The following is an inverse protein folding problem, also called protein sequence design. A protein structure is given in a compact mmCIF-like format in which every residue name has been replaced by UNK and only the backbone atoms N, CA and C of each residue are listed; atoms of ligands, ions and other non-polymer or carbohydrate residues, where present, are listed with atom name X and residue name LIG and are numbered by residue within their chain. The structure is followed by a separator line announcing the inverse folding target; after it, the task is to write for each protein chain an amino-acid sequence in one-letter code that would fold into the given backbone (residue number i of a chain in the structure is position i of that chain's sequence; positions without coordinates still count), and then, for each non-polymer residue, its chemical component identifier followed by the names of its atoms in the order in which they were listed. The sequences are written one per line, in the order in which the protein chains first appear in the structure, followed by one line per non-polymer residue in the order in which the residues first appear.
data_IF_167113247398
#
_entry.id   IF_167113247398
#
_cell.length_a   1.000
_cell.length_b   1.000
_cell.length_c   1.000
_cell.angle_alpha   90.00
_cell.angle_beta   90.00
_cell.angle_gamma   90.00
#
_symmetry.space_group_name_H-M   'P 1'
#
loop_
_entity.id
_entity.type
_entity.pdbx_description
1 polymer ?
#
# COMPACT_ATOMS: atom_id res chain seq x y z
N UNK A 1 -45.64 73.49 25.12
CA UNK A 1 -45.18 72.40 26.19
C UNK A 1 -45.56 71.30 24.89
N UNK A 2 -44.47 71.16 24.31
CA UNK A 2 -44.01 70.04 23.24
C UNK A 2 -43.28 69.56 23.86
N UNK A 3 -42.99 67.85 23.71
CA UNK A 3 -41.86 67.16 24.48
C UNK A 3 -41.45 66.14 23.18
N UNK A 4 -40.42 66.38 22.47
CA UNK A 4 -39.57 65.97 21.14
C UNK A 4 -39.40 64.27 21.98
N UNK A 5 -40.05 63.84 20.99
CA UNK A 5 -39.32 62.05 20.87
C UNK A 5 -38.39 61.57 20.27
N UNK A 6 -36.86 62.11 20.75
CA UNK A 6 -36.16 61.19 19.85
C UNK A 6 -35.78 59.97 19.42
N UNK A 7 -36.25 59.57 18.62
CA UNK A 7 -35.78 57.94 17.72
C UNK A 7 -34.53 57.75 17.45
N UNK A 8 -33.34 57.05 18.12
CA UNK A 8 -32.52 56.43 17.69
C UNK A 8 -32.73 54.98 17.05
N UNK A 9 -32.16 55.00 16.16
CA UNK A 9 -32.25 53.54 14.62
C UNK A 9 -30.99 53.42 15.29
N UNK A 10 -30.71 52.05 15.99
CA UNK A 10 -29.43 51.59 15.85
C UNK A 10 -29.40 50.36 14.38
N UNK A 11 -28.48 50.87 13.34
CA UNK A 11 -28.11 49.61 12.25
C UNK A 11 -27.57 48.91 13.28
N UNK A 12 -28.05 47.86 12.28
CA UNK A 12 -26.92 46.54 12.94
C UNK A 12 -26.23 46.32 11.57
N UNK A 13 -24.96 46.62 11.53
CA UNK A 13 -23.85 45.80 10.48
C UNK A 13 -23.72 44.63 10.61
N UNK A 14 -24.41 43.63 9.73
CA UNK A 14 -24.43 42.49 9.85
C UNK A 14 -23.01 42.30 8.74
N UNK A 15 -21.82 42.00 9.26
CA UNK A 15 -20.41 41.51 9.08
C UNK A 15 -20.69 40.40 8.74
N UNK A 16 -20.80 40.13 7.21
CA UNK A 16 -20.73 38.86 6.73
C UNK A 16 -19.10 38.21 6.54
N UNK A 17 -18.83 37.14 7.89
CA UNK A 17 -17.28 36.64 7.78
C UNK A 17 -17.93 35.84 6.60
N UNK A 18 -17.07 36.21 5.52
CA UNK A 18 -16.37 35.02 3.92
C UNK A 18 -15.69 33.99 4.52
N UNK A 19 -16.53 32.43 4.48
CA UNK A 19 -14.84 31.79 5.42
C UNK A 19 -14.50 31.51 4.32
N UNK A 20 -12.69 31.09 4.24
CA UNK A 20 -11.93 31.56 3.07
C UNK A 20 -12.47 29.85 2.36
N UNK A 21 -12.68 30.29 0.83
CA UNK A 21 -12.93 29.12 -0.04
C UNK A 21 -11.70 28.30 -0.04
N UNK A 22 -11.87 27.19 0.34
CA UNK A 22 -11.05 26.48 0.86
C UNK A 22 -9.28 26.28 0.09
N UNK A 23 -8.48 26.57 0.94
CA UNK A 23 -7.09 26.44 0.85
C UNK A 23 -7.01 25.14 0.26
N UNK A 24 -6.41 24.93 -1.15
CA UNK A 24 -5.60 23.11 -1.26
C UNK A 24 -4.76 22.69 -0.09
N UNK A 25 -5.12 21.56 0.43
CA UNK A 25 -4.40 21.39 1.75
C UNK A 25 -2.99 21.18 0.95
N UNK A 26 -1.64 21.32 1.42
CA UNK A 26 -0.44 21.33 1.06
C UNK A 26 -0.11 19.56 1.32
N UNK A 27 0.66 19.10 0.29
CA UNK A 27 0.83 17.77 -0.41
C UNK A 27 1.70 17.21 1.11
N UNK A 28 1.76 16.28 1.20
CA UNK A 28 2.40 15.29 2.25
C UNK A 28 3.87 15.56 1.91
N UNK A 29 4.54 16.07 2.79
CA UNK A 29 6.18 15.72 2.33
C UNK A 29 7.32 15.12 3.33
N UNK A 30 6.52 14.00 3.82
CA UNK A 30 7.48 12.89 5.12
C UNK A 30 7.63 12.11 4.16
N UNK A 31 8.67 10.86 4.67
CA UNK A 31 8.81 9.61 4.37
C UNK A 31 7.87 8.99 3.11
N UNK A 32 7.70 8.17 2.32
CA UNK A 32 6.74 7.05 1.84
C UNK A 32 7.51 5.81 2.25
N UNK A 33 6.43 4.80 2.22
CA UNK A 33 7.11 3.25 2.45
C UNK A 33 5.75 3.15 1.24
N UNK A 34 6.62 2.12 0.03
CA UNK A 34 5.86 1.73 -0.96
C UNK A 34 5.56 0.03 -0.99
N UNK A 35 4.42 -0.21 -0.57
CA UNK A 35 3.78 -1.66 0.06
C UNK A 35 3.63 -2.19 -1.00
N UNK A 36 3.93 -2.00 -2.57
CA UNK A 36 3.29 -2.74 -3.38
C UNK A 36 4.34 -2.79 -4.59
N UNK A 37 5.08 -3.06 -4.80
CA UNK A 37 6.08 -2.72 -5.44
C UNK A 37 6.92 -4.25 -6.77
N UNK A 38 6.40 -4.10 -8.31
CA UNK A 38 6.94 -4.97 -8.70
C UNK A 38 8.24 -4.78 -9.46
N UNK A 39 9.26 -5.53 -9.57
CA UNK A 39 10.17 -5.10 -10.37
C UNK A 39 10.69 -6.56 -11.55
N UNK A 40 9.62 -6.46 -12.32
CA UNK A 40 9.38 -7.94 -13.31
C UNK A 40 10.90 -7.86 -14.04
N UNK A 41 11.26 -8.95 -14.75
CA UNK A 41 12.16 -9.02 -15.79
C UNK A 41 11.99 -7.91 -16.93
N UNK A 42 10.90 -7.44 -17.62
CA UNK A 42 10.56 -6.67 -18.31
C UNK A 42 11.05 -5.20 -18.04
N UNK A 43 11.06 -4.67 -16.54
CA UNK A 43 11.70 -3.72 -16.35
C UNK A 43 13.15 -3.85 -15.77
N UNK A 44 13.27 -4.85 -14.73
CA UNK A 44 14.82 -4.79 -14.72
C UNK A 44 16.01 -4.97 -15.49
N UNK A 45 15.48 -5.83 -16.25
CA UNK A 45 16.83 -6.79 -17.14
C UNK A 45 16.58 -5.14 -18.66
N UNK A 46 15.92 -4.37 -19.05
CA UNK A 46 15.54 -2.92 -19.54
C UNK A 46 15.21 -1.98 -19.48
N UNK A 47 14.57 -1.58 -19.43
CA UNK A 47 13.94 0.13 -19.58
C UNK A 47 14.17 0.37 -18.24
N UNK A 48 14.08 0.13 -17.33
CA UNK A 48 14.77 0.33 -15.53
C UNK A 48 15.73 -0.66 -14.73
N UNK A 49 17.04 -0.28 -15.14
CA UNK A 49 17.77 -0.62 -14.44
C UNK A 49 17.70 -0.07 -12.99
N UNK A 50 18.68 -0.72 -12.36
CA UNK A 50 18.54 -0.72 -10.85
C UNK A 50 18.64 0.85 -10.37
N UNK A 51 19.75 1.35 -10.97
CA UNK A 51 19.91 2.79 -10.96
C UNK A 51 18.75 4.07 -11.01
N UNK A 52 18.23 3.13 -12.16
CA UNK A 52 16.83 3.75 -12.69
C UNK A 52 15.95 4.16 -11.42
N UNK A 53 15.46 3.15 -10.98
CA UNK A 53 14.67 2.26 -10.33
C UNK A 53 14.64 3.02 -9.39
N UNK A 54 15.71 3.30 -8.22
CA UNK A 54 16.20 3.77 -6.88
C UNK A 54 16.14 5.20 -7.19
N UNK A 55 16.17 5.74 -8.15
CA UNK A 55 16.81 7.39 -8.44
C UNK A 55 15.00 8.04 -8.32
N UNK A 56 14.08 6.89 -8.69
CA UNK A 56 12.64 7.75 -8.99
C UNK A 56 12.62 7.89 -7.74
N UNK A 57 12.73 6.27 -6.64
CA UNK A 57 12.02 6.00 -5.27
C UNK A 57 12.68 7.36 -4.40
N UNK A 58 14.17 7.90 -4.67
CA UNK A 58 14.73 8.92 -4.05
C UNK A 58 13.96 9.88 -4.53
N UNK A 59 13.63 10.39 -6.05
CA UNK A 59 13.23 11.64 -6.08
C UNK A 59 11.69 11.71 -5.60
N UNK A 60 11.32 10.51 -5.14
CA UNK A 60 9.65 10.22 -4.53
C UNK A 60 9.74 10.22 -2.96
N UNK A 61 10.75 10.77 -2.64
CA UNK A 61 11.14 10.55 -1.15
C UNK A 61 10.47 9.39 -0.51
N UNK A 62 10.42 8.32 -1.38
CA UNK A 62 10.74 6.15 -0.49
C UNK A 62 11.41 6.00 -0.26
N UNK A 63 11.34 5.84 1.31
CA UNK A 63 12.48 5.55 1.68
C UNK A 63 12.42 3.72 2.39
N UNK A 64 11.42 2.90 1.85
CA UNK A 64 10.89 1.39 1.79
C UNK A 64 10.26 1.22 0.81
N UNK A 65 10.45 -0.05 0.73
CA UNK A 65 10.02 -1.01 -0.43
C UNK A 65 9.44 -2.71 -0.12
N UNK A 66 8.13 -2.81 -0.46
CA UNK A 66 7.78 -4.79 -0.52
C UNK A 66 8.23 -4.34 -1.67
N UNK A 67 9.66 -5.55 -1.95
CA UNK A 67 9.82 -5.94 -3.50
C UNK A 67 9.15 -7.11 -4.05
N UNK A 68 8.45 -7.63 -4.69
CA UNK A 68 7.84 -8.73 -5.41
C UNK A 68 7.88 -8.77 -6.57
N UNK A 69 8.84 -9.55 -7.52
CA UNK A 69 8.96 -9.55 -8.85
C UNK A 69 8.86 -11.04 -9.54
N UNK A 70 8.63 -10.70 -10.85
CA UNK A 70 8.25 -12.02 -11.30
C UNK A 70 9.27 -12.41 -12.49
N UNK A 71 9.93 -13.31 -12.60
CA UNK A 71 10.32 -14.01 -11.48
C UNK A 71 10.63 -13.42 -10.24
N UNK A 72 11.29 -13.96 -9.36
CA UNK A 72 11.65 -13.64 -8.11
C UNK A 72 13.02 -12.90 -8.10
N UNK A 73 13.83 -13.13 -9.59
CA UNK A 73 15.06 -12.48 -9.63
C UNK A 73 14.66 -10.76 -9.96
N UNK A 74 14.23 -10.43 -10.29
CA UNK A 74 14.04 -9.28 -9.83
C UNK A 74 14.07 -8.19 -8.70
N UNK A 75 13.54 -9.13 -7.68
CA UNK A 75 13.50 -8.61 -5.93
C UNK A 75 15.30 -8.79 -5.30
N UNK A 76 15.75 -10.19 -6.07
CA UNK A 76 17.39 -10.51 -5.74
C UNK A 76 18.31 -9.55 -6.12
N UNK A 77 17.87 -8.67 -7.91
CA UNK A 77 18.70 -7.93 -7.90
C UNK A 77 18.35 -6.69 -7.28
N UNK A 78 17.39 -5.70 -6.77
CA UNK A 78 17.25 -5.21 -5.94
C UNK A 78 17.71 -5.25 -4.70
N UNK A 79 17.89 -6.98 -3.87
CA UNK A 79 18.41 -7.34 -2.83
C UNK A 79 19.56 -6.81 -2.99
N UNK A 80 20.37 -7.29 -3.89
CA UNK A 80 21.59 -7.30 -4.25
C UNK A 80 22.58 -5.85 -4.35
N UNK A 81 22.06 -5.13 -4.68
CA UNK A 81 22.42 -3.65 -4.82
C UNK A 81 22.33 -2.83 -3.51
N UNK A 82 23.20 -3.47 -2.84
CA UNK A 82 23.20 -2.65 -1.13
C UNK A 82 23.53 -1.35 -1.18
N UNK A 83 25.20 -1.22 -1.96
CA UNK A 83 25.48 0.24 -2.06
C UNK A 83 24.72 1.29 -2.61
N UNK A 84 23.81 0.86 -3.63
CA UNK A 84 23.01 1.88 -3.98
C UNK A 84 21.68 2.05 -3.42
N UNK A 85 21.24 0.83 -2.93
CA UNK A 85 19.99 1.11 -2.39
C UNK A 85 20.48 2.13 -0.53
N UNK A 86 21.87 1.67 -0.12
CA UNK A 86 22.41 2.20 0.58
C UNK A 86 22.43 3.79 0.46
N UNK A 87 22.87 4.35 -0.63
CA UNK A 87 23.04 5.82 -1.21
C UNK A 87 21.65 6.16 -1.55
N UNK A 88 20.92 5.42 -2.24
CA UNK A 88 19.36 5.72 -2.47
C UNK A 88 18.69 6.55 -0.29
N UNK A 89 18.98 5.56 0.00
CA UNK A 89 18.33 5.53 1.33
C UNK A 89 17.16 4.68 1.48
N UNK A 90 17.19 3.96 0.63
CA UNK A 90 16.09 2.63 0.55
C UNK A 90 16.28 1.20 1.55
N UNK A 91 15.22 1.08 1.85
CA UNK A 91 15.27 -0.41 2.56
C UNK A 91 14.37 -1.06 1.80
N UNK A 92 15.08 -2.49 0.67
CA UNK A 92 14.00 -3.27 0.37
C UNK A 92 13.82 -4.48 1.46
N UNK A 93 12.21 -4.52 1.73
CA UNK A 93 11.67 -5.94 1.73
C UNK A 93 11.13 -6.52 0.89
N UNK A 94 12.31 -7.86 0.93
CA UNK A 94 11.81 -9.02 0.25
C UNK A 94 10.57 -9.73 0.47
N UNK A 95 9.74 -9.50 -0.68
CA UNK A 95 8.59 -10.92 -0.50
C UNK A 95 8.91 -11.97 -1.88
N UNK A 96 8.50 -13.02 -1.92
CA UNK A 96 8.15 -14.34 -2.39
C UNK A 96 7.17 -14.28 -3.68
N UNK A 97 7.11 -14.04 -4.92
CA UNK A 97 6.39 -13.45 -5.69
C UNK A 97 6.17 -15.35 -5.97
N UNK A 98 4.48 -15.76 -6.07
CA UNK A 98 3.99 -17.40 -6.17
C UNK A 98 4.10 -17.53 -7.42
N UNK A 99 4.99 -16.66 -8.49
CA UNK A 99 4.81 -16.54 -9.73
C UNK A 99 6.02 -17.31 -10.81
N UNK A 100 6.77 -18.01 -11.42
CA UNK A 100 7.94 -18.29 -11.96
C UNK A 100 7.49 -17.68 -13.32
N UNK A 101 6.38 -17.69 -14.03
CA UNK A 101 5.89 -16.75 -14.80
C UNK A 101 4.38 -16.80 -15.25
N UNK A 102 3.84 -16.19 -16.14
CA UNK A 102 2.59 -16.32 -16.24
C UNK A 102 1.18 -16.79 -16.23
N UNK A 103 1.70 -18.21 -16.43
CA UNK A 103 1.10 -19.39 -16.45
C UNK A 103 0.66 -19.47 -15.09
N UNK A 104 1.66 -19.51 -13.95
CA UNK A 104 1.33 -19.76 -12.34
C UNK A 104 0.02 -19.02 -12.36
N UNK A 105 -0.22 -17.17 -12.49
CA UNK A 105 -1.33 -16.60 -12.13
C UNK A 105 -2.66 -17.00 -11.92
N UNK A 106 -3.61 -18.53 -13.07
CA UNK A 106 -4.79 -19.16 -12.78
C UNK A 106 -4.46 -20.28 -11.88
N UNK A 107 -3.15 -20.76 -11.78
CA UNK A 107 -3.23 -22.31 -11.27
C UNK A 107 -2.63 -22.91 -9.75
N UNK A 108 -1.68 -21.69 -9.03
CA UNK A 108 -0.28 -21.78 -8.02
C UNK A 108 -1.36 -22.48 -7.04
N UNK A 109 -2.39 -21.90 -6.93
CA UNK A 109 -3.15 -22.50 -5.57
C UNK A 109 -3.63 -23.98 -5.22
N UNK A 110 -3.24 -24.72 -6.41
CA UNK A 110 -3.58 -25.97 -6.45
C UNK A 110 -1.95 -26.45 -6.87
N UNK A 111 -0.76 -25.69 -7.43
CA UNK A 111 0.15 -26.35 -7.64
C UNK A 111 1.43 -26.73 -6.81
N UNK A 112 1.71 -28.21 -6.46
CA UNK A 112 2.73 -28.34 -5.18
C UNK A 112 4.10 -28.06 -5.18
N UNK A 113 4.59 -27.64 -6.91
CA UNK A 113 6.07 -26.98 -7.13
C UNK A 113 6.01 -25.80 -6.47
N UNK A 114 4.92 -25.00 -6.65
CA UNK A 114 4.87 -23.56 -5.42
C UNK A 114 5.00 -23.54 -4.50
N UNK A 115 4.47 -24.33 -3.90
CA UNK A 115 4.91 -24.46 -2.44
C UNK A 115 6.69 -25.11 -2.34
N UNK A 116 6.79 -26.11 -2.68
CA UNK A 116 8.63 -26.47 -3.13
C UNK A 116 9.33 -25.05 -3.20
N UNK A 117 8.70 -24.34 -4.66
CA UNK A 117 9.53 -22.81 -5.02
C UNK A 117 9.96 -22.04 -3.44
N UNK A 118 8.48 -22.03 -3.01
CA UNK A 118 8.87 -20.96 -1.96
C UNK A 118 9.83 -21.51 -0.86
N UNK A 119 9.30 -22.76 -0.36
CA UNK A 119 10.28 -23.51 0.67
C UNK A 119 12.12 -23.23 0.52
N UNK A 120 12.14 -23.31 -0.97
CA UNK A 120 13.69 -23.20 -1.56
C UNK A 120 13.79 -21.73 -1.46
N UNK A 121 13.44 -20.90 -1.93
CA UNK A 121 13.40 -19.19 -1.61
C UNK A 121 13.39 -18.96 0.05
N UNK A 122 12.67 -19.41 0.93
CA UNK A 122 12.83 -19.13 2.25
C UNK A 122 14.01 -19.53 2.88
N UNK A 123 14.70 -20.34 1.86
CA UNK A 123 15.63 -21.07 3.12
C UNK A 123 16.90 -20.00 2.25
N UNK A 124 16.87 -20.07 1.10
CA UNK A 124 17.70 -18.69 0.65
C UNK A 124 18.39 -17.59 0.81
N UNK A 125 17.03 -17.23 1.11
CA UNK A 125 17.24 -15.73 1.72
C UNK A 125 17.33 -14.83 0.47
N UNK A 126 17.57 -13.65 0.64
CA UNK A 126 18.27 -12.71 -0.50
C UNK A 126 19.64 -12.25 0.60
N UNK A 127 19.93 -11.37 -0.30
CA UNK A 127 21.60 -9.90 -0.12
C UNK A 127 21.11 -9.19 0.88
N UNK A 128 19.78 -8.94 0.74
CA UNK A 128 19.24 -7.94 1.84
C UNK A 128 18.64 -8.82 3.36
N UNK A 129 18.89 -10.04 3.06
CA UNK A 129 18.21 -10.54 4.32
C UNK A 129 17.34 -11.62 4.23
N UNK A 130 16.55 -12.36 5.24
CA UNK A 130 15.06 -13.28 4.80
C UNK A 130 14.27 -12.07 4.36
N UNK A 131 13.48 -13.66 3.42
CA UNK A 131 12.26 -13.17 3.05
C UNK A 131 11.17 -12.48 3.93
N UNK A 132 10.76 -11.18 3.99
CA UNK A 132 9.78 -10.84 4.92
C UNK A 132 7.98 -11.79 4.79
N UNK A 133 7.87 -11.54 3.39
CA UNK A 133 6.25 -12.05 2.69
C UNK A 133 6.69 -13.35 1.99
N UNK A 134 5.07 -13.53 1.51
CA UNK A 134 4.68 -14.57 0.40
C UNK A 134 3.61 -13.28 -0.34
N UNK A 135 3.62 -13.40 -1.83
CA UNK A 135 3.04 -12.51 -2.80
C UNK A 135 3.70 -11.64 -3.27
N UNK A 136 2.68 -10.86 -4.17
CA UNK A 136 1.30 -10.68 -4.30
C UNK A 136 1.24 -12.09 -5.42
N UNK A 137 0.24 -12.74 -5.42
CA UNK A 137 -0.71 -13.61 -5.37
C UNK A 137 -1.99 -13.04 -6.37
N UNK A 138 -3.14 -13.63 -7.07
CA UNK A 138 -4.21 -13.79 -7.22
C UNK A 138 -4.96 -14.41 -7.09
N UNK A 139 -6.16 -14.47 -6.48
CA UNK A 139 -7.66 -15.08 -6.79
C UNK A 139 -8.93 -14.57 -7.40
N UNK A 140 -8.61 -14.97 -9.02
CA UNK A 140 -9.66 -14.62 -9.74
C UNK A 140 -11.45 -15.27 -9.45
N UNK A 141 -11.31 -16.44 -8.72
CA UNK A 141 -12.36 -16.92 -8.15
C UNK A 141 -12.33 -17.31 -6.33
N UNK A 142 -12.79 -16.91 -6.04
CA UNK A 142 -12.58 -16.58 -4.57
C UNK A 142 -12.44 -18.14 -3.87
N UNK A 143 -13.08 -18.93 -4.53
CA UNK A 143 -12.93 -20.24 -3.84
C UNK A 143 -11.62 -20.78 -4.45
N UNK A 144 -11.15 -20.80 -4.92
CA UNK A 144 -9.99 -20.90 -4.89
C UNK A 144 -8.74 -21.18 -4.07
N UNK A 145 -9.25 -19.95 -2.65
CA UNK A 145 -8.58 -19.38 -1.75
C UNK A 145 -8.55 -21.07 -0.52
N UNK A 146 -9.40 -21.58 -1.35
CA UNK A 146 -9.51 -23.22 -0.53
C UNK A 146 -8.59 -24.31 -0.84
N UNK A 147 -7.85 -23.35 -1.86
CA UNK A 147 -7.06 -24.51 -3.07
C UNK A 147 -5.85 -24.69 -1.90
N UNK A 148 -5.63 -26.29 -1.97
CA UNK A 148 -4.50 -27.27 -1.02
C UNK A 148 -3.15 -26.00 -0.77
N UNK A 149 -2.82 -25.65 -1.80
CA UNK A 149 -1.21 -24.83 -1.72
C UNK A 149 -1.68 -23.43 -1.59
N UNK A 150 -3.01 -22.98 -1.23
CA UNK A 150 -3.13 -21.41 -0.91
C UNK A 150 -3.43 -21.44 0.78
N UNK A 151 -3.72 -22.97 1.22
CA UNK A 151 -4.23 -22.99 2.69
C UNK A 151 -2.69 -23.17 2.96
N UNK A 152 -2.15 -24.22 2.33
CA UNK A 152 -0.85 -24.60 2.95
C UNK A 152 0.09 -23.24 3.61
N UNK A 153 0.24 -22.27 2.42
CA UNK A 153 0.92 -21.04 2.04
C UNK A 153 0.58 -20.11 3.09
N UNK A 154 -1.24 -19.70 3.47
CA UNK A 154 -1.31 -19.05 4.55
C UNK A 154 -1.31 -19.85 6.21
N UNK A 155 -1.08 -20.88 6.34
CA UNK A 155 -0.49 -21.34 6.98
C UNK A 155 0.92 -21.26 7.68
N UNK A 156 1.62 -21.26 6.40
CA UNK A 156 3.34 -21.04 6.29
C UNK A 156 3.63 -19.98 6.80
N UNK A 157 2.61 -19.07 6.63
CA UNK A 157 3.07 -17.61 6.49
C UNK A 157 2.05 -16.86 8.16
N UNK A 158 1.33 -17.65 8.45
CA UNK A 158 1.26 -17.40 10.03
C UNK A 158 2.15 -18.32 11.38
N UNK A 159 2.87 -18.80 10.75
CA UNK A 159 3.44 -20.44 11.63
C UNK A 159 4.88 -19.26 11.68
N UNK A 160 5.33 -18.67 10.76
CA UNK A 160 6.86 -17.98 10.02
C UNK A 160 6.84 -16.45 10.75
N UNK A 161 5.51 -16.00 11.25
CA UNK A 161 5.69 -14.66 11.05
C UNK A 161 5.75 -13.62 9.72
N UNK A 162 5.25 -14.41 8.69
CA UNK A 162 5.46 -13.65 7.44
C UNK A 162 4.20 -13.02 6.85
N UNK A 163 4.38 -11.65 6.21
CA UNK A 163 2.91 -10.96 5.73
C UNK A 163 2.84 -11.71 4.19
N UNK A 164 1.70 -11.65 4.17
CA UNK A 164 0.81 -11.95 3.02
C UNK A 164 0.89 -10.43 2.31
N UNK A 165 0.92 -10.53 0.68
CA UNK A 165 0.32 -9.66 -0.26
C UNK A 165 -0.73 -10.05 -1.11
N UNK A 166 -2.14 -10.00 -1.15
CA UNK A 166 -2.93 -11.09 -1.84
C UNK A 166 -4.13 -9.96 -2.66
N UNK A 167 -3.78 -10.14 -3.84
CA UNK A 167 -4.71 -9.35 -4.61
C UNK A 167 -5.95 -9.93 -5.06
N UNK A 168 -7.05 -10.01 -4.09
CA UNK A 168 -8.28 -10.73 -4.42
C UNK A 168 -9.47 -9.78 -4.16
N UNK A 169 -10.64 -10.18 -4.19
CA UNK A 169 -11.76 -9.83 -3.72
C UNK A 169 -12.19 -9.90 -2.24
N UNK A 170 -13.30 -9.29 -1.73
CA UNK A 170 -13.38 -9.47 -0.07
C UNK A 170 -14.10 -10.59 0.31
N UNK A 171 -14.67 -11.93 -0.71
CA UNK A 171 -14.96 -12.88 -0.15
C UNK A 171 -13.63 -13.42 0.18
N UNK A 172 -13.11 -13.92 -0.60
CA UNK A 172 -11.28 -14.49 -0.55
C UNK A 172 -10.66 -13.92 1.01
N UNK A 173 -11.04 -12.82 1.21
CA UNK A 173 -10.48 -12.29 2.54
C UNK A 173 -10.91 -13.33 3.27
N UNK A 174 -11.78 -13.36 3.81
CA UNK A 174 -13.16 -14.01 4.64
C UNK A 174 -12.37 -15.71 4.77
N UNK A 175 -12.22 -15.93 3.58
CA UNK A 175 -11.69 -17.16 3.16
C UNK A 175 -10.16 -17.49 3.49
N UNK A 176 -9.13 -16.87 3.54
CA UNK A 176 -7.73 -17.18 3.47
C UNK A 176 -7.37 -16.95 4.75
N UNK A 177 -8.34 -15.46 5.31
CA UNK A 177 -8.46 -15.37 7.13
C UNK A 177 -9.02 -16.14 8.15
N UNK A 178 -10.07 -17.16 7.38
CA UNK A 178 -10.33 -18.35 8.04
C UNK A 178 -9.31 -19.56 7.90
N UNK A 179 -8.32 -19.34 6.86
CA UNK A 179 -7.76 -20.75 7.18
C UNK A 179 -6.43 -20.69 8.09
N UNK A 180 -5.65 -19.20 8.64
CA UNK A 180 -4.55 -18.60 8.91
C UNK A 180 -5.08 -16.91 9.84
N UNK A 181 -5.95 -17.25 11.17
CA UNK A 181 -6.62 -16.14 11.72
C UNK A 181 -5.61 -14.81 12.13
N UNK A 182 -4.42 -15.26 12.29
CA UNK A 182 -3.37 -14.40 13.25
C UNK A 182 -2.38 -14.38 11.67
N UNK A 183 -2.92 -14.62 10.75
CA UNK A 183 -1.44 -13.68 9.22
C UNK A 183 -2.18 -12.56 9.19
N UNK A 184 -0.53 -11.72 8.96
CA UNK A 184 -0.63 -10.37 8.98
C UNK A 184 -0.99 -10.43 7.39
N UNK A 185 -2.17 -10.04 7.15
CA UNK A 185 -2.38 -9.86 5.30
C UNK A 185 -2.77 -8.83 5.01
N UNK A 186 -1.81 -8.33 3.42
CA UNK A 186 -2.00 -7.12 3.15
C UNK A 186 -2.88 -6.96 2.11
N UNK A 187 -3.93 -6.43 1.91
CA UNK A 187 -4.99 -6.62 1.02
C UNK A 187 -4.45 -5.49 -0.30
N UNK A 188 -4.03 -6.09 -1.64
CA UNK A 188 -3.63 -5.39 -2.57
C UNK A 188 -5.07 -4.81 -2.99
N UNK A 189 -4.97 -3.22 -3.81
CA UNK A 189 -5.85 -2.48 -3.86
C UNK A 189 -7.14 -2.12 -3.05
N UNK A 190 -7.18 -2.82 -1.91
CA UNK A 190 -8.25 -2.42 -0.95
C UNK A 190 -9.18 -3.68 -1.60
N UNK A 191 -9.19 -4.21 -2.44
CA UNK A 191 -10.09 -5.27 -3.20
C UNK A 191 -10.27 -5.25 -4.55
N UNK A 192 -9.79 -6.33 -5.56
CA UNK A 192 -10.36 -6.53 -6.89
C UNK A 192 -11.73 -5.75 -7.07
N UNK A 193 -11.70 -4.76 -8.13
CA UNK A 193 -13.24 -4.05 -8.72
C UNK A 193 -13.73 -3.20 -7.51
N UNK A 194 -13.13 -2.92 -6.29
CA UNK A 194 -13.60 -1.92 -5.53
C UNK A 194 -14.26 -2.47 -4.42
N UNK A 195 -14.36 -3.06 -3.98
CA UNK A 195 -15.10 -3.00 -2.24
C UNK A 195 -15.87 -2.12 -1.47
N UNK A 196 -16.85 -1.75 -1.54
CA UNK A 196 -17.53 -0.46 -0.82
C UNK A 196 -16.85 -0.39 0.33
N UNK A 197 -16.78 1.08 0.73
CA UNK A 197 -16.34 1.24 2.08
C UNK A 197 -16.63 0.63 3.43
N UNK A 198 -18.02 0.52 3.45
CA UNK A 198 -18.78 -0.27 4.57
C UNK A 198 -18.29 -1.96 4.58
N UNK A 199 -18.19 -2.80 3.58
CA UNK A 199 -17.45 -3.64 3.30
C UNK A 199 -16.09 -3.56 3.46
N UNK A 200 -15.15 -3.03 3.39
CA UNK A 200 -13.85 -2.40 4.03
C UNK A 200 -13.69 -2.49 5.53
N UNK A 201 -14.49 -1.62 5.80
CA UNK A 201 -14.67 -1.57 7.50
C UNK A 201 -15.04 -2.22 8.14
N UNK A 202 -16.06 -3.67 7.64
CA UNK A 202 -16.61 -4.93 8.52
C UNK A 202 -15.38 -5.67 8.39
N UNK A 203 -14.62 -5.60 7.58
CA UNK A 203 -13.49 -6.93 7.04
C UNK A 203 -12.10 -6.13 7.88
N UNK A 204 -12.11 -4.72 8.20
CA UNK A 204 -10.79 -4.50 9.13
C UNK A 204 -11.31 -4.49 10.85
N UNK A 205 -12.47 -4.22 10.74
CA UNK A 205 -13.03 -4.96 12.25
C UNK A 205 -12.96 -6.63 12.46
N UNK A 206 -13.33 -7.09 11.44
CA UNK A 206 -13.29 -8.69 11.40
C UNK A 206 -12.42 -9.32 11.95
N UNK A 207 -10.65 -8.42 11.28
CA UNK A 207 -9.70 -8.77 10.76
C UNK A 207 -8.48 -7.95 11.21
N UNK A 208 -8.15 -8.20 12.43
CA UNK A 208 -7.25 -7.26 13.01
C UNK A 208 -6.01 -7.32 12.42
N UNK A 209 -5.66 -8.41 11.95
CA UNK A 209 -4.08 -8.31 11.12
C UNK A 209 -4.40 -7.82 9.48
N UNK A 210 -5.46 -7.75 9.22
CA UNK A 210 -6.07 -7.25 7.78
C UNK A 210 -5.13 -5.56 8.05
N UNK A 211 -4.54 -5.50 6.57
CA UNK A 211 -4.41 -4.32 6.16
C UNK A 211 -4.93 -3.74 4.66
N UNK A 212 -5.19 -2.93 4.68
CA UNK A 212 -5.52 -2.31 2.88
C UNK A 212 -4.31 -2.03 2.37
N UNK A 213 -3.96 -2.04 0.66
CA UNK A 213 -3.06 -1.14 0.23
C UNK A 213 -3.58 -0.17 -0.72
N UNK A 214 -3.65 0.76 -1.35
CA UNK A 214 -4.40 1.65 -2.09
C UNK A 214 -4.17 2.14 -3.24
N UNK A 215 -2.81 1.34 -4.04
CA UNK A 215 -2.45 1.86 -5.51
C UNK A 215 -3.64 0.76 -6.27
N UNK A 216 -4.31 1.68 -7.22
CA UNK A 216 -5.01 1.62 -8.20
C UNK A 216 -6.99 1.54 -7.40
N UNK A 217 -7.04 2.25 -6.29
CA UNK A 217 -7.94 1.91 -5.53
C UNK A 217 -9.02 2.75 -6.49
N UNK A 218 -10.30 2.03 -6.66
CA UNK A 218 -11.19 3.15 -7.38
C UNK A 218 -11.65 3.75 -6.16
N UNK A 219 -12.30 4.65 -6.11
CA UNK A 219 -13.02 5.85 -5.72
C UNK A 219 -11.78 6.61 -4.38
N UNK A 220 -11.09 6.08 -3.83
CA UNK A 220 -10.23 6.91 -3.50
C UNK A 220 -9.74 8.33 -3.14
N UNK A 221 -9.91 8.81 -4.52
CA UNK A 221 -10.09 10.03 -4.81
C UNK A 221 -11.37 10.66 -5.81
N UNK A 222 -11.69 11.52 -5.94
CA UNK A 222 -13.08 12.10 -6.78
C UNK A 222 -12.44 12.48 -8.18
N UNK A 223 -13.31 12.96 -8.56
CA UNK A 223 -12.98 13.54 -10.15
C UNK A 223 -11.73 15.32 -9.85
N UNK A 224 -11.25 15.63 -8.99
CA UNK A 224 -10.54 16.62 -8.39
C UNK A 224 -9.55 16.30 -8.45
N UNK A 225 -9.11 15.07 -8.07
CA UNK A 225 -7.86 14.30 -6.96
C UNK A 225 -7.86 14.41 -6.23
N UNK A 226 -8.84 15.15 -5.04
CA UNK A 226 -9.30 15.52 -3.76
C UNK A 226 -9.57 13.79 -2.65
N UNK A 227 -9.09 13.30 -2.06
CA UNK A 227 -9.61 12.80 -1.19
C UNK A 227 -11.37 12.33 -0.92
N UNK A 228 -12.00 10.96 -0.98
CA UNK A 228 -13.39 11.19 -0.87
C UNK A 228 -13.68 10.88 0.51
N UNK A 229 -14.50 11.78 1.12
CA UNK A 229 -14.79 12.02 2.34
C UNK A 229 -14.90 10.67 3.85
N UNK A 230 -15.68 9.21 2.62
CA UNK A 230 -15.88 8.13 3.00
C UNK A 230 -14.34 7.65 3.32
N UNK A 231 -13.45 7.78 2.34
CA UNK A 231 -12.16 7.31 2.57
C UNK A 231 -11.27 8.04 3.87
N UNK A 232 -11.81 9.14 4.29
CA UNK A 232 -10.86 10.35 4.79
C UNK A 232 -11.73 9.77 5.96
N UNK A 233 -13.00 9.82 6.58
CA UNK A 233 -13.22 8.87 7.37
C UNK A 233 -12.84 7.62 7.87
N UNK A 234 -12.70 6.90 7.41
CA UNK A 234 -12.45 5.25 7.31
C UNK A 234 -10.99 5.28 7.57
N UNK A 235 -9.90 5.95 7.44
CA UNK A 235 -8.77 6.20 7.59
C UNK A 235 -8.41 6.84 8.65
N UNK A 236 -9.22 8.11 8.99
CA UNK A 236 -9.59 8.95 10.80
C UNK A 236 -9.54 7.20 11.89
N UNK A 237 -10.97 6.45 11.49
CA UNK A 237 -11.26 5.64 12.34
C UNK A 237 -10.06 4.48 12.31
N UNK A 238 -9.62 4.05 10.99
CA UNK A 238 -8.24 3.07 11.18
C UNK A 238 -6.97 3.34 10.86
N UNK A 239 -6.44 4.27 11.69
CA UNK A 239 -4.79 5.33 10.75
C UNK A 239 -3.79 4.00 10.99
N UNK A 240 -3.91 3.05 11.82
CA UNK A 240 -3.53 1.91 12.17
C UNK A 240 -3.18 1.03 10.42
N UNK A 241 -3.78 0.83 9.59
CA UNK A 241 -4.73 -0.38 8.82
C UNK A 241 -4.73 0.23 7.44
N UNK A 242 -3.66 1.12 6.78
CA UNK A 242 -3.41 1.34 5.27
C UNK A 242 -2.37 1.34 4.72
N UNK A 243 -1.74 1.54 3.84
CA UNK A 243 -0.50 1.79 3.40
C UNK A 243 -0.35 2.25 2.06
N UNK A 244 0.54 2.58 1.10
CA UNK A 244 0.27 3.44 0.30
C UNK A 244 1.23 2.41 -0.77
N UNK A 245 0.78 2.25 -2.11
CA UNK A 245 1.63 0.85 -2.90
C UNK A 245 1.99 1.82 -4.37
N UNK A 246 2.59 1.28 -5.17
CA UNK A 246 3.28 1.95 -6.66
C UNK A 246 2.12 0.90 -7.89
N UNK A 247 2.53 -0.53 -7.23
CA UNK A 247 1.92 -1.90 -7.89
C UNK A 247 2.44 -1.34 -9.67
N UNK A 248 4.12 -1.45 -9.75
CA UNK A 248 4.61 -1.32 -10.97
C UNK A 248 4.99 -2.32 -11.77
N UNK A 249 3.64 -3.11 -12.09
CA UNK A 249 3.63 -4.40 -12.61
C UNK A 249 4.11 -4.15 -14.25
N UNK A 250 3.83 -3.31 -15.04
CA UNK A 250 4.54 -2.86 -16.21
C UNK A 250 4.90 -1.39 -16.17
N UNK A 251 6.14 -1.58 -17.46
CA UNK A 251 7.14 -0.39 -17.40
C UNK A 251 6.66 1.36 -17.65
N UNK A 252 5.14 1.53 -17.98
CA UNK A 252 4.37 2.54 -18.12
C UNK A 252 4.11 3.18 -16.63
N UNK A 253 4.16 2.02 -15.41
CA UNK A 253 3.92 2.05 -14.37
C UNK A 253 5.05 2.69 -13.32
N UNK A 254 6.42 1.99 -14.14
CA UNK A 254 7.37 3.06 -14.21
C UNK A 254 8.18 3.92 -14.58
N UNK A 255 7.78 4.37 -15.66
CA UNK A 255 7.72 5.72 -16.19
C UNK A 255 7.08 6.65 -15.67
N UNK A 256 5.81 6.27 -15.10
CA UNK A 256 4.41 7.19 -14.14
C UNK A 256 4.77 7.13 -12.51
N UNK A 257 6.23 6.60 -11.94
CA UNK A 257 6.80 6.44 -10.79
C UNK A 257 5.96 7.60 -10.01
N UNK A 258 7.06 8.78 -10.32
CA UNK A 258 7.09 10.10 -9.53
C UNK A 258 5.74 10.66 -9.97
N UNK A 259 5.00 11.06 -10.85
CA UNK A 259 3.35 11.16 -10.36
C UNK A 259 2.64 10.49 -9.87
N UNK A 260 2.63 8.98 -9.80
CA UNK A 260 1.99 8.09 -8.43
C UNK A 260 2.36 8.63 -7.19
N UNK A 261 3.69 8.71 -6.73
CA UNK A 261 3.86 9.01 -4.97
C UNK A 261 3.45 10.95 -5.18
N UNK A 262 3.17 11.38 -6.29
CA UNK A 262 2.68 12.79 -6.15
C UNK A 262 1.65 12.71 -5.36
N UNK A 263 0.46 12.27 -6.68
CA UNK A 263 -0.62 11.59 -6.02
C UNK A 263 -0.94 11.35 -4.74
N UNK A 264 -0.10 10.55 -4.46
CA UNK A 264 -0.44 9.90 -3.14
C UNK A 264 0.06 11.15 -2.11
N UNK A 265 0.96 12.37 -2.28
CA UNK A 265 1.30 12.69 -1.43
C UNK A 265 0.07 13.85 -1.70
N UNK A 266 -0.45 14.16 -2.90
CA UNK A 266 -1.57 15.24 -2.76
C UNK A 266 -2.79 14.70 -1.70
N UNK A 267 -3.28 13.39 -1.76
CA UNK A 267 -4.41 13.36 -1.04
C UNK A 267 -4.06 12.97 0.52
N UNK A 268 -2.98 12.28 0.58
CA UNK A 268 -2.33 12.60 2.15
C UNK A 268 -2.29 13.56 3.20
N UNK A 269 -1.69 15.16 1.95
CA UNK A 269 -2.24 15.82 2.60
C UNK A 269 -3.45 16.50 3.24
N UNK A 270 -4.64 16.32 2.84
CA UNK A 270 -6.01 16.33 3.36
C UNK A 270 -6.06 15.65 4.73
N UNK A 271 -5.19 15.06 5.26
CA UNK A 271 -5.47 14.24 6.65
C UNK A 271 -4.95 14.57 7.56
N UNK A 272 -5.34 14.29 9.04
CA UNK A 272 -4.64 14.84 10.06
C UNK A 272 -3.17 14.37 9.65
N UNK A 273 -1.99 15.33 10.16
CA UNK A 273 -0.32 15.24 10.37
C UNK A 273 0.15 13.34 10.85
N UNK A 274 -0.73 13.16 11.96
CA UNK A 274 -0.51 12.06 12.82
C UNK A 274 -1.05 10.74 11.49
N UNK A 275 -2.22 10.89 11.25
CA UNK A 275 -3.10 9.92 10.64
C UNK A 275 -2.00 9.54 8.75
N UNK A 276 -1.91 11.33 8.50
CA UNK A 276 -1.01 11.08 6.87
C UNK A 276 0.43 10.43 7.23
N UNK A 277 1.14 10.49 8.65
CA UNK A 277 2.11 9.75 8.76
C UNK A 277 1.93 8.43 8.88
N UNK A 278 0.90 8.12 9.40
CA UNK A 278 1.03 6.63 10.00
C UNK A 278 0.55 5.78 8.53
N UNK A 279 -0.12 5.98 7.67
CA UNK A 279 -0.29 5.76 6.21
C UNK A 279 0.83 5.69 5.39
N UNK A 280 1.30 7.03 5.03
CA UNK A 280 2.62 7.18 4.50
C UNK A 280 3.73 5.96 4.60
N UNK A 281 4.22 5.96 5.95
CA UNK A 281 5.44 5.58 6.50
C UNK A 281 5.36 4.19 7.22
N UNK A 282 4.45 4.90 8.85
CA UNK A 282 4.76 4.60 10.30
C UNK A 282 3.98 3.21 10.57
N UNK A 283 2.73 2.66 9.07
CA UNK A 283 2.24 1.55 9.51
C UNK A 283 3.32 0.21 8.54
N UNK A 284 3.74 0.70 7.20
CA UNK A 284 4.80 -0.45 6.78
C UNK A 284 5.87 -0.56 7.21
N UNK A 285 6.59 0.47 8.35
CA UNK A 285 7.71 0.48 9.50
C UNK A 285 7.44 0.12 10.25
N UNK A 286 6.85 -0.33 11.11
CA UNK A 286 6.16 -0.99 12.25
C UNK A 286 5.76 -2.64 11.80
N UNK A 287 5.20 -2.55 10.58
CA UNK A 287 5.20 -3.96 10.20
C UNK A 287 6.02 -5.25 9.86
N UNK A 288 7.07 -3.86 9.56
CA UNK A 288 8.44 -5.04 9.36
C UNK A 288 9.34 -4.55 10.44
N UNK A 289 9.51 -3.53 11.18
CA UNK A 289 10.57 -2.90 12.16
C UNK A 289 11.46 -2.06 11.54
N UNK A 290 11.26 -1.38 10.62
CA UNK A 290 12.52 -0.28 9.76
C UNK A 290 11.95 0.60 10.78
N UNK A 291 13.28 1.21 10.93
CA UNK A 291 13.45 2.15 11.39
C UNK A 291 13.24 3.84 11.31
N UNK A 292 12.51 4.45 12.11
CA UNK A 292 12.33 6.23 11.30
C UNK A 292 13.54 6.42 10.22
N UNK A 293 13.77 7.07 9.25
CA UNK A 293 14.70 7.57 8.23
C UNK A 293 15.19 8.82 8.93
N UNK A 294 16.84 9.03 8.87
CA UNK A 294 17.22 9.89 9.47
C UNK A 294 16.67 11.58 8.60
N UNK A 295 16.38 12.53 9.29
CA UNK A 295 15.85 13.84 8.64
C UNK A 295 17.12 14.24 7.53
N UNK A 296 16.15 14.80 6.23
CA UNK A 296 16.62 15.40 5.53
C UNK A 296 17.57 16.78 6.13
#
# INVERSE_FOLDING_TARGET
MWADCFLVRLAAVLTLVLAPVGANAEPYTGPLFDAHLHYNDEAWMSAHPVEDALGRMQRSGVRAIVANSRPNDGTKSLASAKAQTAAAGVYVVPFIRLYRNRADYTGWFNDPTIAAMVQTELAAGTAAGPYRGLGEFHLYDSANANGPIAVQLMKLAQARDLVVLAHVDDAAIDLLMAHAPKAKLIWAHTGIGGAPVERVRALLVRHPTLMGELSYRPGLTQGSGRLSPEWKALFTEFPGRFLVGSDTWINARWQGYEALMQEARAWLGELEPAVARRIAWGNGAALFGIPDPAPR
#
